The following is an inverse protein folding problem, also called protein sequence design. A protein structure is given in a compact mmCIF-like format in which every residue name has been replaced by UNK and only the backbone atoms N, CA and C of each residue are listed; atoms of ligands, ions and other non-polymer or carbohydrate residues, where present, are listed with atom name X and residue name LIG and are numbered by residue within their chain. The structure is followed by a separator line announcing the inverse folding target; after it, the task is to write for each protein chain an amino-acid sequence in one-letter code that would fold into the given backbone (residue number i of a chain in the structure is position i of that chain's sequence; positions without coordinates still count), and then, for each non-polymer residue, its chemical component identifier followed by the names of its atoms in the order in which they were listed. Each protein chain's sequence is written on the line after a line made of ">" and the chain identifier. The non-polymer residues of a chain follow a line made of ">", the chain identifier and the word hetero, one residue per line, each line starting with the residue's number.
data_IF_320911323239
#
_entry.id   IF_320911323239
#
_cell.length_a   1.000
_cell.length_b   1.000
_cell.length_c   1.000
_cell.angle_alpha   90.00
_cell.angle_beta   90.00
_cell.angle_gamma   90.00
#
_symmetry.space_group_name_H-M   'P 1'
#
loop_
_entity.id
_entity.type
_entity.pdbx_description
1 polymer ?
#
# COMPACT_ATOMS: atom_id res chain seq x y z
N UNK A 1 3.12 -5.63 13.16
CA UNK A 1 2.02 -4.99 12.60
C UNK A 1 1.58 -3.99 13.84
N UNK A 2 1.72 -2.80 13.80
CA UNK A 2 1.29 -1.64 15.50
C UNK A 2 -0.07 -2.14 16.00
N UNK A 3 0.08 -1.91 17.19
CA UNK A 3 -1.24 -2.37 17.78
C UNK A 3 -2.63 -1.81 17.28
N UNK A 4 -2.40 -0.26 17.48
CA UNK A 4 -3.43 0.25 16.91
C UNK A 4 -4.13 0.27 15.33
N UNK A 5 -2.84 -0.03 14.25
CA UNK A 5 -3.60 -0.71 13.04
C UNK A 5 -4.05 -2.15 13.26
N UNK A 6 -3.63 -3.13 14.26
CA UNK A 6 -4.46 -4.56 14.24
C UNK A 6 -5.63 -4.25 14.55
N UNK A 7 -6.07 -3.17 15.56
CA UNK A 7 -7.58 -2.84 16.51
C UNK A 7 -8.55 -2.48 15.33
N UNK A 8 -7.68 -1.14 14.21
CA UNK A 8 -8.57 -0.88 13.50
C UNK A 8 -8.86 -2.35 12.40
N UNK A 9 -8.32 -3.03 11.89
CA UNK A 9 -8.04 -4.24 11.58
C UNK A 9 -9.57 -4.94 11.47
N UNK A 10 -8.74 -5.72 13.38
CA UNK A 10 -10.42 -6.32 13.25
C UNK A 10 -11.70 -5.61 13.41
N UNK A 11 -11.62 -4.12 14.51
CA UNK A 11 -12.93 -3.98 14.48
C UNK A 11 -13.82 -3.25 13.33
N UNK A 12 -12.94 -2.89 12.24
CA UNK A 12 -13.59 -2.27 11.05
C UNK A 12 -13.88 -3.13 10.13
N UNK A 13 -13.33 -4.44 10.02
CA UNK A 13 -12.99 -5.41 9.15
C UNK A 13 -13.11 -6.95 10.10
N UNK A 14 -14.39 -7.75 9.30
CA UNK A 14 -14.96 -8.71 10.00
C UNK A 14 -13.89 -10.14 9.78
N UNK A 15 -13.35 -10.03 8.28
CA UNK A 15 -13.20 -11.59 8.11
C UNK A 15 -11.23 -11.49 8.50
N UNK A 16 -10.48 -10.85 9.23
CA UNK A 16 -9.35 -10.72 9.35
C UNK A 16 -8.66 -10.88 8.45
N UNK A 17 -8.60 -11.14 6.90
CA UNK A 17 -8.36 -11.84 5.80
C UNK A 17 -7.57 -10.30 5.23
N UNK A 18 -6.56 -10.23 4.29
CA UNK A 18 -5.36 -9.17 4.05
C UNK A 18 -5.34 -9.26 2.63
N UNK A 19 -4.90 -8.20 1.69
CA UNK A 19 -4.21 -8.77 0.61
C UNK A 19 -2.64 -8.03 0.36
N UNK A 20 -2.28 -8.55 -0.04
CA UNK A 20 -0.72 -8.26 0.02
C UNK A 20 -0.06 -7.73 -1.48
N UNK A 21 -0.15 -6.16 -2.00
CA UNK A 21 0.46 -6.82 -3.60
C UNK A 21 1.24 -5.06 -3.58
N UNK A 22 2.35 -5.43 -4.64
CA UNK A 22 2.81 -4.14 -5.13
C UNK A 22 2.05 -3.01 -5.43
N UNK A 23 3.04 -1.82 -4.73
CA UNK A 23 2.46 -0.64 -4.51
C UNK A 23 2.71 -0.30 -5.86
N UNK A 24 1.12 0.75 -7.18
CA UNK A 24 1.04 1.15 -8.19
C UNK A 24 2.34 1.73 -8.71
N UNK A 25 2.36 3.09 -7.78
CA UNK A 25 2.98 4.44 -8.51
C UNK A 25 4.20 4.24 -7.52
N UNK A 26 4.68 3.22 -6.70
CA UNK A 26 5.98 3.76 -4.94
C UNK A 26 6.67 2.57 -5.44
N UNK A 27 7.74 2.64 -5.07
CA UNK A 27 8.78 1.41 -4.19
C UNK A 27 8.19 0.85 -2.85
N UNK A 28 6.87 0.19 -2.88
CA UNK A 28 5.88 0.05 -1.55
C UNK A 28 5.63 -0.89 -2.01
N UNK A 29 4.54 -1.30 -0.81
CA UNK A 29 3.81 -2.59 -0.56
C UNK A 29 2.81 -1.93 -0.28
N UNK A 30 1.34 -2.40 -0.56
CA UNK A 30 0.08 -1.93 -0.02
C UNK A 30 -0.91 -3.42 0.22
N UNK A 31 -1.10 -3.67 1.66
CA UNK A 31 -1.78 -4.19 2.37
C UNK A 31 -3.05 -3.52 2.34
N UNK A 32 -3.88 -4.70 1.54
CA UNK A 32 -5.66 -4.25 1.85
C UNK A 32 -6.27 -5.13 2.87
N UNK A 33 -7.61 -4.57 3.37
CA UNK A 33 -8.28 -5.39 4.04
C UNK A 33 -9.16 -6.26 3.31
N UNK A 34 -9.80 -7.32 3.45
CA UNK A 34 -10.28 -7.91 1.86
C UNK A 34 -11.43 -7.44 1.79
N UNK A 35 -12.36 -6.96 2.46
CA UNK A 35 -13.89 -6.12 1.79
C UNK A 35 -13.37 -4.67 1.21
N UNK A 36 -11.79 -3.81 1.20
CA UNK A 36 -11.30 -3.01 0.25
C UNK A 36 -10.59 -3.70 -0.14
N UNK A 37 -9.81 -4.56 -0.66
CA UNK A 37 -9.92 -5.08 -2.09
C UNK A 37 -10.85 -5.58 -2.89
N UNK A 38 -11.87 -6.11 -2.42
CA UNK A 38 -12.72 -6.65 -3.32
C UNK A 38 -13.48 -5.38 -3.80
N UNK A 39 -13.61 -4.08 -3.22
CA UNK A 39 -14.18 -2.95 -3.97
C UNK A 39 -13.21 -2.60 -4.59
N UNK A 40 -11.89 -2.54 -4.95
CA UNK A 40 -10.79 -2.43 -5.78
C UNK A 40 -10.81 -3.23 -6.90
N UNK A 41 -11.38 -4.51 -7.28
CA UNK A 41 -11.50 -5.40 -8.06
C UNK A 41 -12.66 -5.04 -8.65
N UNK A 42 -13.81 -4.82 -8.31
CA UNK A 42 -15.18 -4.18 -8.59
C UNK A 42 -14.60 -3.12 -9.38
N UNK A 43 -14.27 -2.34 -9.22
CA UNK A 43 -14.04 -1.30 -9.68
C UNK A 43 -12.77 -1.65 -11.39
N UNK A 44 -12.25 -1.95 -10.73
CA UNK A 44 -11.17 -2.08 -11.92
C UNK A 44 -11.66 -3.20 -13.13
N UNK A 45 -12.91 -3.96 -13.12
CA UNK A 45 -13.73 -4.71 -13.41
C UNK A 45 -14.76 -3.95 -14.91
N UNK A 46 -14.70 -2.83 -14.10
CA UNK A 46 -15.77 -1.56 -14.80
C UNK A 46 -15.07 -0.84 -16.26
N UNK A 47 -13.25 -1.03 -15.49
CA UNK A 47 -12.55 -0.10 -16.57
C UNK A 47 -12.72 -0.86 -18.21
N UNK A 48 -12.13 -0.13 -18.56
CA UNK A 48 -11.45 -0.61 -20.38
C UNK A 48 -10.22 -1.40 -20.00
N UNK A 49 -9.98 -2.53 -20.38
CA UNK A 49 -9.00 -3.39 -20.64
C UNK A 49 -7.80 -3.21 -21.82
N UNK A 50 -8.84 -2.69 -22.64
CA UNK A 50 -7.69 -2.21 -24.06
C UNK A 50 -6.80 -0.76 -23.99
N UNK A 51 -7.27 -0.27 -22.21
CA UNK A 51 -6.64 0.65 -21.82
C UNK A 51 -5.27 0.76 -21.30
N UNK A 52 -4.14 0.77 -21.77
CA UNK A 52 -2.38 0.39 -20.86
C UNK A 52 -2.62 1.41 -19.92
N UNK A 53 -3.30 2.23 -19.34
CA UNK A 53 -3.15 2.68 -18.22
C UNK A 53 -3.83 1.01 -17.28
N UNK A 54 -4.97 1.13 -17.66
CA UNK A 54 -5.34 -0.09 -17.08
C UNK A 54 -4.97 -1.13 -17.20
N UNK A 55 -4.08 -1.82 -18.03
CA UNK A 55 -3.03 -3.24 -18.22
C UNK A 55 -1.86 -3.04 -17.29
N UNK A 56 -1.24 -2.16 -17.16
CA UNK A 56 -0.18 -1.33 -16.08
C UNK A 56 -0.79 -1.96 -14.68
N UNK A 57 -1.85 -1.39 -14.41
CA UNK A 57 -2.35 -1.48 -12.96
C UNK A 57 -2.82 -2.97 -13.53
N UNK A 58 -3.46 -3.71 -13.74
CA UNK A 58 -3.65 -5.20 -13.98
C UNK A 58 -2.50 -5.82 -13.45
N UNK A 59 -2.04 -5.75 -14.30
CA UNK A 59 -0.09 -6.70 -13.90
C UNK A 59 0.39 -6.44 -13.26
N UNK A 60 0.61 -4.98 -12.67
CA UNK A 60 1.65 -4.15 -11.28
C UNK A 60 0.52 -4.84 -9.86
N UNK A 61 -0.81 -4.36 -10.15
CA UNK A 61 -1.24 -4.39 -8.85
C UNK A 61 -1.58 -5.69 -8.61
N UNK A 62 -3.11 -6.27 -9.50
CA UNK A 62 -3.38 -7.19 -9.43
C UNK A 62 -3.11 -8.89 -9.92
N UNK A 63 -1.91 -8.70 -10.34
CA UNK A 63 -0.85 -9.85 -10.78
C UNK A 63 -0.10 -10.34 -9.86
N UNK A 64 0.61 -9.06 -8.92
CA UNK A 64 1.01 -8.88 -7.59
C UNK A 64 0.68 -9.50 -6.25
N UNK A 65 -0.63 -9.81 -6.22
CA UNK A 65 -1.74 -10.26 -5.22
C UNK A 65 -2.06 -11.31 -4.44
N UNK A 66 -0.88 -11.30 -3.35
CA UNK A 66 -1.77 -12.49 -2.31
C UNK A 66 -2.59 -12.51 -1.14
N UNK A 67 -2.56 -13.39 -1.32
CA UNK A 67 -3.96 -13.40 0.79
C UNK A 67 -2.22 -13.66 1.42
N UNK A 68 -3.00 -12.90 2.56
CA UNK A 68 -2.37 -13.41 3.79
C UNK A 68 -3.22 -12.90 5.28
N UNK A 69 -2.43 -13.36 6.04
CA UNK A 69 -3.28 -13.07 7.77
C UNK A 69 -2.15 -12.78 8.29
N UNK A 70 -2.58 -11.87 9.74
CA UNK A 70 -2.35 -11.42 10.63
C UNK A 70 -1.76 -12.82 11.69
N UNK A 71 -0.81 -13.16 12.13
CA UNK A 71 -0.37 -14.09 12.91
C UNK A 71 -0.94 -13.37 14.35
N UNK A 72 -0.39 -14.35 15.76
CA UNK A 72 -1.08 -14.00 16.75
C UNK A 72 -0.51 -13.11 17.28
N UNK A 73 0.69 -12.88 16.97
CA UNK A 73 1.66 -11.64 17.37
C UNK A 73 1.77 -10.53 16.46
N UNK A 74 0.49 -10.80 15.57
CA UNK A 74 0.13 -9.21 14.53
C UNK A 74 1.14 -9.17 13.27
N UNK A 75 2.11 -10.57 13.17
CA UNK A 75 2.54 -10.15 11.99
C UNK A 75 2.21 -10.95 10.72
N UNK A 76 2.80 -10.72 9.81
CA UNK A 76 2.81 -10.77 8.53
C UNK A 76 4.25 -11.42 7.71
N UNK A 77 3.58 -12.72 6.87
CA UNK A 77 4.96 -12.89 6.10
C UNK A 77 5.18 -12.18 4.88
N UNK A 78 6.03 -11.35 4.35
CA UNK A 78 6.17 -10.77 3.23
C UNK A 78 7.21 -11.80 2.12
N UNK A 79 6.64 -12.66 1.03
CA UNK A 79 7.14 -13.07 0.13
C UNK A 79 8.36 -12.64 -0.28
N UNK A 80 9.85 -13.07 -0.94
CA UNK A 80 11.20 -12.73 -1.31
C UNK A 80 10.67 -11.55 -2.37
N UNK A 81 10.04 -12.02 -3.34
CA UNK A 81 9.60 -11.16 -4.34
C UNK A 81 8.92 -9.90 -4.22
N UNK A 82 8.08 -10.21 -3.20
CA UNK A 82 7.76 -8.39 -2.91
C UNK A 82 8.92 -7.60 -2.08
N UNK A 83 9.36 -8.52 -1.28
CA UNK A 83 10.52 -7.37 -0.44
C UNK A 83 11.50 -7.02 -1.71
N UNK A 84 11.85 -7.76 -2.82
CA UNK A 84 12.88 -7.40 -3.49
C UNK A 84 12.26 -5.70 -4.16
N UNK A 85 10.72 -6.58 -4.96
CA UNK A 85 10.13 -5.42 -5.84
C UNK A 85 10.13 -3.96 -4.70
N UNK A 86 9.49 -4.12 -3.63
CA UNK A 86 9.61 -2.78 -2.47
C UNK A 86 11.06 -2.30 -2.31
N UNK A 87 12.60 -2.84 -2.25
CA UNK A 87 13.92 -2.64 -2.09
C UNK A 87 13.54 -3.08 -0.32
N UNK A 88 12.92 -3.66 -0.09
CA UNK A 88 12.94 -3.72 1.79
C UNK A 88 13.74 -4.87 1.91
N UNK A 89 15.14 -4.01 2.62
CA UNK A 89 16.18 -5.06 3.41
C UNK A 89 15.74 -5.54 4.43
N UNK A 90 16.02 -4.93 5.78
CA UNK A 90 15.51 -5.05 7.32
C UNK A 90 14.46 -4.39 8.21
N UNK A 91 14.48 -2.91 7.91
CA UNK A 91 13.94 -2.13 8.77
C UNK A 91 12.57 -2.01 7.79
N UNK A 92 11.45 -1.72 8.50
CA UNK A 92 10.08 -1.27 7.48
C UNK A 92 9.44 -0.22 8.32
N UNK A 93 9.08 0.75 7.61
CA UNK A 93 7.75 1.41 7.92
C UNK A 93 6.21 0.69 7.87
N UNK A 94 5.54 0.74 8.51
CA UNK A 94 4.13 0.54 8.18
C UNK A 94 3.55 1.61 8.45
N UNK A 95 2.11 2.03 7.31
CA UNK A 95 1.49 3.11 7.48
C UNK A 95 0.25 3.15 7.26
N UNK A 96 -0.71 3.59 8.01
CA UNK A 96 -2.33 3.54 8.11
C UNK A 96 -2.64 4.53 6.55
N UNK A 97 -2.99 4.43 5.26
CA UNK A 97 -3.52 5.04 5.04
C UNK A 97 -5.42 4.80 5.12
N UNK A 98 -6.32 5.49 4.20
CA UNK A 98 -7.36 5.34 4.48
C UNK A 98 -8.30 4.49 3.85
N UNK A 99 -7.72 3.38 3.07
CA UNK A 99 -8.11 2.59 2.65
C UNK A 99 -7.49 1.39 2.47
N UNK A 100 -6.24 1.54 2.65
CA UNK A 100 -4.76 0.26 2.95
C UNK A 100 -4.04 0.89 3.63
N UNK A 101 -3.13 0.22 3.56
CA UNK A 101 -1.97 0.19 4.65
C UNK A 101 -0.81 0.16 3.68
N UNK A 102 -0.09 1.13 4.03
CA UNK A 102 1.73 1.03 2.65
C UNK A 102 2.67 0.41 3.73
N UNK A 103 3.80 -0.51 3.46
CA UNK A 103 4.49 -0.81 4.05
C UNK A 103 5.86 -0.54 2.84
N UNK A 104 6.90 0.46 3.39
CA UNK A 104 8.03 1.06 3.22
C UNK A 104 9.44 0.47 3.87
N UNK A 105 10.49 0.50 2.77
CA UNK A 105 11.51 0.05 3.29
C UNK A 105 12.04 1.26 4.01
N UNK A 106 12.89 1.29 4.88
CA UNK A 106 12.69 2.54 6.34
C UNK A 106 13.68 3.53 5.66
N UNK A 107 14.85 3.16 5.27
CA UNK A 107 15.44 4.95 4.34
C UNK A 107 14.75 4.78 3.43
N UNK A 108 13.87 4.15 2.38
CA UNK A 108 13.56 5.17 1.38
C UNK A 108 11.75 5.68 2.06
N UNK A 109 11.07 5.21 3.11
CA UNK A 109 10.02 5.98 3.70
C UNK A 109 11.21 7.80 4.12
N UNK A 110 12.07 7.44 5.06
CA UNK A 110 12.80 8.57 5.56
C UNK A 110 13.23 9.95 4.23
N UNK A 111 13.34 8.87 3.10
CA UNK A 111 13.98 9.81 2.13
C UNK A 111 12.68 10.45 1.86
N UNK A 112 11.27 10.23 1.20
CA UNK A 112 10.18 10.62 0.83
C UNK A 112 9.64 11.81 1.76
N UNK A 113 10.11 11.49 2.58
CA UNK A 113 9.51 12.04 3.91
C UNK A 113 10.30 13.27 4.29
N UNK A 114 11.16 13.35 3.93
CA UNK A 114 12.08 14.39 4.40
C UNK A 114 11.72 15.84 3.06
N UNK A 115 11.69 16.68 4.32
CA UNK A 115 11.29 17.78 3.14
C UNK A 115 12.54 18.88 2.80
N UNK A 116 13.62 18.31 2.74
CA UNK A 116 15.04 18.95 2.25
C UNK A 116 15.54 17.78 1.29
N UNK A 117 14.62 16.72 0.43
CA UNK A 117 14.83 16.38 -0.19
C UNK A 117 13.68 16.17 -1.44
N UNK A 118 13.07 16.72 -0.91
CA UNK A 118 11.64 17.22 -1.82
C UNK A 118 11.92 18.32 -2.66
N UNK A 119 10.99 18.78 -3.77
CA UNK A 119 10.75 20.36 -3.99
C UNK A 119 9.41 21.08 -3.09
N UNK A 120 10.16 21.22 -2.06
CA UNK A 120 8.89 21.53 -1.00
C UNK A 120 7.86 22.98 -1.55
N UNK A 121 8.70 23.91 -2.36
CA UNK A 121 7.89 24.88 -2.78
C UNK A 121 6.96 24.80 -3.94
N UNK A 122 7.32 23.56 -5.02
CA UNK A 122 6.05 23.15 -5.78
C UNK A 122 5.10 22.61 -4.75
N UNK A 123 5.36 21.68 -3.89
CA UNK A 123 4.11 21.08 -3.91
C UNK A 123 3.76 21.64 -2.62
N UNK A 124 4.14 22.98 -1.33
CA UNK A 124 3.33 23.71 -1.25
C UNK A 124 2.77 24.78 -2.37
N UNK A 125 2.87 25.19 -3.18
CA UNK A 125 2.13 26.00 -3.90
C UNK A 125 0.96 25.03 -4.65
N UNK A 126 1.20 23.84 -4.80
CA UNK A 126 0.30 22.89 -5.23
C UNK A 126 -0.87 22.47 -4.24
N UNK A 127 -0.18 22.28 -3.09
CA UNK A 127 -1.12 22.08 -2.00
C UNK A 127 -1.97 23.16 -1.67
N UNK A 128 -1.75 24.40 -1.98
CA UNK A 128 -2.58 25.81 -1.50
C UNK A 128 -3.86 25.68 -1.90
N UNK A 129 -4.13 25.02 -3.45
CA UNK A 129 -5.67 25.03 -3.56
C UNK A 129 -6.16 24.24 -3.06
N UNK A 130 -6.06 23.57 -2.04
CA UNK A 130 -6.55 22.61 -1.62
C UNK A 130 -6.47 22.97 -0.27
N UNK A 131 -6.34 24.24 -0.06
CA UNK A 131 -6.24 24.85 1.86
C UNK A 131 -5.45 23.78 2.38
N UNK A 132 -4.18 23.61 2.23
CA UNK A 132 -3.06 23.14 2.83
C UNK A 132 -1.93 24.04 3.23
#
# INVERSE_FOLDING_TARGET
>A
MPASLREVLTNKYSSGKLYLTNAPFDKALHLYPLEEWLKLEEKIRQLPKSDESVMYFLRRVIASAIPCELDKQGRILIPYEHRQDAGINSAVVIVGQIERIEIWDKATWDSITDPTKVDIKRIQDALAKYGL
#
